data_IF_673584553086
#
_entry.id   IF_673584553086
#
_cell.length_a   1.000
_cell.length_b   1.000
_cell.length_c   1.000
_cell.angle_alpha   90.00
_cell.angle_beta   90.00
_cell.angle_gamma   90.00
#
_symmetry.space_group_name_H-M   'P 1'
#
loop_
_entity.id
_entity.type
_entity.pdbx_description
1 polymer ?
#
# COMPACT_ATOMS: atom_id res chain seq x y z
N UNK A 1 -45.54 52.27 -45.19
CA UNK A 1 -44.54 53.26 -46.18
C UNK A 1 -43.31 52.09 -46.16
N UNK A 2 -43.12 51.65 -47.11
CA UNK A 2 -41.89 51.69 -47.83
C UNK A 2 -40.70 51.50 -47.29
N UNK A 3 -39.53 50.44 -48.32
CA UNK A 3 -39.48 50.02 -49.37
C UNK A 3 -38.46 48.91 -49.29
N UNK A 4 -38.74 48.10 -50.29
CA UNK A 4 -38.19 46.97 -50.76
C UNK A 4 -36.73 47.53 -51.27
N UNK A 5 -35.28 46.37 -50.91
CA UNK A 5 -34.57 46.46 -52.24
C UNK A 5 -33.93 44.89 -51.93
N UNK A 6 -34.26 44.11 -53.29
CA UNK A 6 -34.22 42.98 -53.77
C UNK A 6 -32.79 43.51 -54.12
N UNK A 7 -32.01 42.25 -54.13
CA UNK A 7 -29.97 42.26 -54.76
C UNK A 7 -30.43 40.78 -55.38
N UNK A 8 -30.44 40.04 -56.30
CA UNK A 8 -30.32 38.80 -57.06
C UNK A 8 -28.39 38.76 -57.60
N UNK A 9 -28.01 38.46 -57.23
CA UNK A 9 -26.51 37.68 -58.14
C UNK A 9 -26.15 36.57 -57.55
N UNK A 10 -26.59 35.11 -58.33
CA UNK A 10 -25.56 34.66 -59.48
C UNK A 10 -24.78 33.52 -59.01
N UNK A 11 -25.18 32.31 -60.00
CA UNK A 11 -24.71 30.79 -59.11
C UNK A 11 -23.05 31.11 -59.37
N UNK A 12 -21.96 30.19 -59.00
CA UNK A 12 -21.27 29.45 -59.64
C UNK A 12 -20.85 28.12 -58.98
N UNK A 13 -21.12 27.19 -60.09
CA UNK A 13 -21.08 25.45 -59.41
C UNK A 13 -19.53 25.70 -60.04
N UNK A 14 -18.61 24.99 -58.42
CA UNK A 14 -16.98 24.68 -58.72
C UNK A 14 -17.13 23.06 -58.51
N UNK A 15 -17.45 22.10 -59.44
CA UNK A 15 -17.03 20.82 -59.19
C UNK A 15 -15.54 20.48 -59.02
N UNK A 16 -15.33 20.27 -57.89
CA UNK A 16 -13.76 19.58 -57.30
C UNK A 16 -14.25 18.34 -57.05
N UNK A 17 -14.10 17.37 -58.01
CA UNK A 17 -13.59 15.74 -57.83
C UNK A 17 -12.14 15.86 -56.57
N UNK A 18 -12.19 15.08 -55.31
CA UNK A 18 -11.07 15.37 -55.06
C UNK A 18 -11.00 13.79 -53.87
N UNK A 19 -10.44 13.23 -54.01
CA UNK A 19 -9.40 11.85 -53.40
C UNK A 19 -10.57 11.54 -51.90
N UNK A 20 -10.33 10.73 -51.62
CA UNK A 20 -10.84 10.17 -50.62
C UNK A 20 -9.38 10.10 -49.11
N UNK A 21 -9.11 10.42 -48.76
CA UNK A 21 -8.38 10.23 -47.26
C UNK A 21 -8.65 9.60 -46.29
N UNK A 22 -8.24 8.04 -46.23
CA UNK A 22 -8.99 7.14 -45.54
C UNK A 22 -7.68 8.09 -43.91
N UNK A 23 -8.59 8.31 -43.17
CA UNK A 23 -7.57 8.75 -41.98
C UNK A 23 -7.11 7.71 -41.33
N UNK A 24 -6.50 7.34 -41.38
CA UNK A 24 -5.64 6.09 -40.51
C UNK A 24 -5.48 6.79 -39.25
N UNK A 25 -6.53 6.49 -38.13
CA UNK A 25 -6.31 6.21 -36.53
C UNK A 25 -5.33 5.33 -36.40
N UNK A 26 -4.14 6.67 -35.94
CA UNK A 26 -2.91 6.41 -35.05
C UNK A 26 -3.76 5.96 -34.27
N UNK A 27 -3.31 4.45 -33.52
CA UNK A 27 -3.22 3.79 -32.21
C UNK A 27 -2.31 4.69 -31.28
N UNK A 28 -2.36 5.43 -30.68
CA UNK A 28 -1.42 5.66 -29.71
C UNK A 28 -0.99 4.84 -28.64
N UNK A 29 0.26 4.24 -29.16
CA UNK A 29 0.24 3.30 -28.14
C UNK A 29 1.10 3.91 -27.46
N UNK A 30 0.64 4.12 -25.68
CA UNK A 30 1.07 4.79 -24.61
C UNK A 30 2.46 3.90 -24.29
N UNK A 31 3.25 4.47 -24.67
CA UNK A 31 5.06 4.51 -24.55
C UNK A 31 4.51 4.72 -22.95
N UNK A 32 4.28 3.49 -22.70
CA UNK A 32 5.37 3.32 -20.83
C UNK A 32 6.60 4.34 -20.51
N UNK A 33 6.30 5.09 -19.88
CA UNK A 33 8.08 5.71 -19.66
C UNK A 33 8.88 4.66 -18.96
N UNK A 34 9.93 4.49 -19.39
CA UNK A 34 11.31 4.04 -19.02
C UNK A 34 11.26 3.96 -17.90
N UNK A 35 10.87 2.61 -16.59
CA UNK A 35 10.77 2.34 -15.39
C UNK A 35 12.42 2.49 -15.03
N UNK A 36 12.84 3.60 -14.51
CA UNK A 36 14.00 4.06 -13.56
C UNK A 36 14.43 2.94 -12.78
N UNK A 37 14.94 1.93 -13.11
CA UNK A 37 15.86 0.92 -12.08
C UNK A 37 16.85 1.28 -11.37
N UNK A 38 17.09 1.82 -10.31
CA UNK A 38 17.54 2.23 -9.36
C UNK A 38 18.17 0.66 -8.54
N UNK A 39 19.92 0.51 -8.45
CA UNK A 39 20.49 -0.41 -8.21
C UNK A 39 21.55 -0.40 -7.01
N UNK A 40 21.26 -0.93 -5.71
CA UNK A 40 22.27 -0.28 -4.82
C UNK A 40 22.92 -1.53 -4.25
N UNK A 41 24.29 -1.60 -4.12
CA UNK A 41 24.89 -2.23 -3.38
C UNK A 41 25.06 -2.61 -1.96
N UNK A 42 24.34 -3.24 -1.31
CA UNK A 42 24.16 -3.45 0.24
C UNK A 42 24.54 -4.64 0.58
N UNK A 43 25.14 -4.40 2.16
CA UNK A 43 25.80 -5.42 3.08
C UNK A 43 24.98 -5.48 4.25
N UNK A 44 24.80 -6.59 5.01
CA UNK A 44 23.91 -6.75 6.50
C UNK A 44 24.15 -8.09 6.52
N UNK A 45 23.04 -8.73 7.90
CA UNK A 45 22.82 -9.97 8.10
C UNK A 45 21.66 -10.60 7.99
N UNK A 46 21.58 -12.04 7.39
CA UNK A 46 20.69 -12.85 7.33
C UNK A 46 19.93 -12.66 8.48
N UNK A 47 18.60 -12.42 9.10
CA UNK A 47 17.85 -12.63 10.14
C UNK A 47 16.83 -13.88 9.97
N UNK A 48 16.26 -14.48 8.74
CA UNK A 48 15.43 -15.05 8.52
C UNK A 48 15.50 -15.84 6.87
N UNK A 49 15.10 -16.87 6.51
CA UNK A 49 15.07 -17.47 5.24
C UNK A 49 13.13 -17.67 5.24
N UNK A 50 12.76 -17.48 4.42
CA UNK A 50 11.35 -17.98 3.84
C UNK A 50 11.61 -17.99 2.27
N UNK A 51 11.65 -19.40 1.69
CA UNK A 51 12.14 -19.46 0.60
C UNK A 51 10.38 -19.66 -0.14
N UNK A 52 9.17 -20.45 0.72
CA UNK A 52 8.10 -20.53 0.16
C UNK A 52 7.40 -19.06 0.08
N UNK A 53 7.43 -17.95 1.07
CA UNK A 53 7.75 -16.70 0.57
C UNK A 53 8.24 -15.48 -0.43
N UNK A 54 8.93 -16.59 -0.83
CA UNK A 54 10.03 -16.04 -1.48
C UNK A 54 10.78 -14.92 -1.36
N UNK A 55 10.95 -14.76 -0.09
CA UNK A 55 11.71 -13.71 0.76
C UNK A 55 12.25 -13.90 1.56
N UNK A 56 13.17 -13.31 1.98
CA UNK A 56 14.87 -12.82 3.13
C UNK A 56 14.80 -11.69 4.31
N UNK A 57 14.48 -11.94 5.35
CA UNK A 57 14.29 -11.08 5.97
C UNK A 57 16.06 -10.68 6.28
N UNK A 58 16.57 -9.47 6.16
CA UNK A 58 18.08 -8.81 6.39
C UNK A 58 18.07 -8.15 7.57
N UNK A 59 18.84 -7.83 8.37
CA UNK A 59 19.39 -6.63 9.06
C UNK A 59 20.24 -6.20 7.96
N UNK A 60 20.73 -5.24 7.42
CA UNK A 60 21.10 -4.12 6.11
C UNK A 60 21.81 -3.08 7.13
N UNK A 61 22.67 -2.87 6.40
CA UNK A 61 23.49 -1.45 6.56
C UNK A 61 22.56 -0.21 5.40
N UNK A 62 22.93 1.03 6.12
CA UNK A 62 22.33 2.19 5.42
C UNK A 62 22.68 1.81 3.61
N UNK A 63 21.25 2.52 3.28
CA UNK A 63 21.62 2.35 1.68
C UNK A 63 21.55 4.59 1.51
N UNK A 64 22.80 4.35 1.04
CA UNK A 64 23.36 6.32 1.38
C UNK A 64 22.21 6.64 -0.15
N UNK A 65 21.41 7.88 0.53
CA UNK A 65 20.78 8.48 -0.22
C UNK A 65 19.42 7.58 -0.48
N UNK A 66 18.83 6.51 0.12
CA UNK A 66 17.47 5.74 -0.28
C UNK A 66 17.40 5.60 1.27
N UNK A 67 17.42 4.60 2.30
CA UNK A 67 17.33 4.27 3.32
C UNK A 67 18.20 3.98 4.28
N UNK A 68 17.65 4.51 5.63
CA UNK A 68 18.61 3.90 6.69
C UNK A 68 18.96 2.79 6.89
N UNK A 69 19.80 2.23 8.12
CA UNK A 69 19.79 0.60 8.48
C UNK A 69 18.72 0.02 9.19
N UNK A 70 18.10 -0.84 8.68
CA UNK A 70 16.80 -1.37 9.44
C UNK A 70 16.91 -2.83 9.20
N UNK A 71 16.31 -3.66 9.84
CA UNK A 71 15.49 -5.27 9.13
C UNK A 71 14.61 -4.87 8.91
N UNK A 72 14.71 -5.96 7.79
CA UNK A 72 13.75 -5.80 6.82
C UNK A 72 12.95 -7.12 6.16
N UNK A 73 12.20 -7.75 5.64
CA UNK A 73 12.05 -8.71 4.58
C UNK A 73 12.39 -7.82 3.20
N UNK A 74 12.47 -8.65 2.57
CA UNK A 74 13.48 -8.77 0.76
C UNK A 74 12.75 -9.62 0.01
N UNK A 75 11.84 -8.99 -0.66
CA UNK A 75 11.33 -10.38 -2.27
C UNK A 75 12.87 -10.66 -3.12
N UNK A 76 12.88 -11.83 -3.17
CA UNK A 76 13.42 -12.39 -4.57
C UNK A 76 12.87 -12.97 -5.47
N UNK A 77 13.08 -12.54 -6.79
CA UNK A 77 12.38 -13.28 -8.15
C UNK A 77 12.87 -14.74 -8.55
N UNK A 78 13.82 -14.93 -8.46
CA UNK A 78 14.40 -16.24 -8.07
C UNK A 78 15.09 -17.00 -6.79
N UNK A 79 14.40 -17.76 -6.21
CA UNK A 79 14.56 -18.78 -4.92
C UNK A 79 15.57 -19.48 -5.23
N UNK A 80 16.51 -19.67 -6.03
CA UNK A 80 17.98 -20.21 -5.93
C UNK A 80 18.63 -19.16 -5.37
N UNK A 81 18.68 -17.73 -5.48
CA UNK A 81 19.57 -16.90 -4.56
C UNK A 81 19.14 -17.09 -2.75
N UNK A 82 18.05 -17.82 -2.58
CA UNK A 82 18.23 -18.56 -1.16
C UNK A 82 19.04 -19.37 -0.80
N UNK A 83 19.23 -20.24 -2.12
CA UNK A 83 20.15 -21.24 -1.59
C UNK A 83 21.41 -21.66 -0.88
N UNK A 84 21.64 -21.97 0.34
CA UNK A 84 22.28 -21.97 0.87
C UNK A 84 22.96 -21.06 1.92
N UNK A 85 22.02 -19.71 1.89
CA UNK A 85 21.99 -18.98 2.34
C UNK A 85 20.87 -18.78 3.91
N UNK A 86 21.65 -18.78 5.43
CA UNK A 86 21.14 -19.07 6.79
C UNK A 86 20.79 -18.06 7.28
N UNK A 87 20.08 -17.99 8.59
CA UNK A 87 20.21 -17.10 9.62
C UNK A 87 21.43 -16.84 9.81
N UNK A 88 22.17 -15.52 10.18
CA UNK A 88 23.75 -15.46 10.43
C UNK A 88 24.81 -14.89 9.91
N UNK A 89 23.99 -15.49 8.47
CA UNK A 89 25.48 -15.04 7.68
C UNK A 89 25.16 -13.41 6.80
N UNK A 90 26.39 -13.60 7.21
CA UNK A 90 26.54 -11.99 6.53
C UNK A 90 26.75 -12.09 5.12
N UNK A 91 25.92 -11.28 4.95
CA UNK A 91 25.72 -11.00 3.24
C UNK A 91 25.82 -9.39 2.35
N UNK A 92 26.17 -9.51 1.30
CA UNK A 92 26.16 -8.96 0.40
C UNK A 92 25.42 -9.34 -1.21
N UNK A 93 24.68 -8.40 -1.38
CA UNK A 93 23.61 -8.22 -2.48
C UNK A 93 23.16 -6.71 -2.96
N UNK A 94 22.23 -7.11 -4.21
CA UNK A 94 22.05 -6.17 -4.94
C UNK A 94 20.53 -5.87 -4.40
N UNK A 95 20.21 -4.49 -4.14
CA UNK A 95 18.75 -3.87 -4.12
C UNK A 95 18.28 -3.32 -5.63
N UNK A 96 17.75 -3.75 -6.06
CA UNK A 96 16.67 -3.17 -7.37
C UNK A 96 15.59 -2.55 -7.07
N UNK A 97 15.13 -1.14 -7.21
CA UNK A 97 14.12 -0.85 -7.51
C UNK A 97 13.27 -0.65 -8.42
N UNK A 98 12.48 -0.13 -8.60
CA UNK A 98 11.69 0.60 -9.58
C UNK A 98 10.81 1.51 -9.12
N UNK A 99 9.95 2.34 -9.67
CA UNK A 99 8.69 3.35 -9.13
C UNK A 99 6.97 2.26 -8.52
N UNK A 100 7.53 1.56 -8.52
CA UNK A 100 6.11 0.28 -7.94
C UNK A 100 7.02 -1.24 -7.02
N UNK A 101 7.99 -1.68 -8.10
CA UNK A 101 8.48 -2.67 -7.25
C UNK A 101 9.88 -1.87 -6.49
N UNK A 102 10.35 -3.14 -5.54
CA UNK A 102 11.41 -3.42 -4.99
C UNK A 102 12.18 -4.87 -4.53
N UNK A 103 12.64 -5.35 -5.05
CA UNK A 103 13.59 -6.51 -4.87
C UNK A 103 14.95 -6.73 -4.83
N UNK A 104 15.25 -7.75 -4.07
CA UNK A 104 17.10 -8.30 -4.02
C UNK A 104 17.45 -9.32 -5.30
N UNK A 105 18.95 -9.43 -5.54
CA UNK A 105 19.54 -10.09 -6.18
C UNK A 105 20.70 -10.63 -5.99
N UNK A 106 21.70 -11.30 -6.67
CA UNK A 106 22.95 -11.73 -6.44
C UNK A 106 23.46 -11.99 -5.18
N UNK A 107 22.83 -12.49 -4.20
CA UNK A 107 23.44 -12.85 -2.38
C UNK A 107 24.28 -13.36 -2.83
N UNK A 108 25.26 -13.20 -2.34
CA UNK A 108 26.35 -13.61 -1.27
C UNK A 108 27.00 -13.77 -0.27
N UNK A 109 27.35 -14.78 0.32
CA UNK A 109 27.74 -14.56 1.91
C UNK A 109 29.27 -13.97 1.95
N UNK A 110 29.74 -13.39 2.82
CA UNK A 110 30.88 -12.42 2.60
C UNK A 110 32.00 -12.84 4.00
N UNK A 111 31.82 -13.43 4.78
CA UNK A 111 32.26 -14.31 5.64
C UNK A 111 31.73 -15.45 6.58
N UNK A 112 32.35 -15.89 7.74
CA UNK A 112 31.89 -16.77 8.69
C UNK A 112 30.51 -16.38 9.35
N UNK A 113 29.30 -17.03 9.88
CA UNK A 113 28.33 -16.85 10.24
C UNK A 113 28.49 -16.44 11.84
N UNK A 114 27.90 -15.05 12.03
CA UNK A 114 28.25 -14.53 13.25
C UNK A 114 26.97 -15.23 14.15
N UNK A 115 27.91 -15.42 15.22
CA UNK A 115 27.61 -16.50 16.37
C UNK A 115 26.48 -15.71 17.21
N UNK A 116 26.06 -14.53 17.33
CA UNK A 116 24.84 -13.47 17.59
C UNK A 116 24.01 -13.32 16.61
N UNK A 117 23.11 -13.96 16.90
CA UNK A 117 22.09 -13.25 15.72
C UNK A 117 21.51 -12.39 15.77
N UNK A 118 22.20 -11.02 15.11
CA UNK A 118 21.19 -9.82 15.46
C UNK A 118 20.03 -10.24 16.21
N UNK A 119 19.65 -9.41 17.07
CA UNK A 119 18.85 -9.12 17.46
C UNK A 119 18.20 -8.19 16.84
N UNK A 120 16.49 -8.83 16.49
CA UNK A 120 15.60 -8.57 16.05
C UNK A 120 15.29 -7.24 17.14
N UNK A 121 15.23 -6.48 17.15
CA UNK A 121 14.77 -5.67 18.13
C UNK A 121 13.20 -6.50 18.62
N UNK A 122 13.39 -6.97 19.66
CA UNK A 122 12.51 -7.94 20.08
C UNK A 122 11.10 -7.29 20.28
N UNK A 123 10.01 -7.67 18.53
CA UNK A 123 9.03 -7.24 18.81
C UNK A 123 8.21 -7.88 20.35
N UNK A 124 8.18 -6.95 21.12
CA UNK A 124 7.62 -6.50 22.38
C UNK A 124 6.33 -6.33 22.37
N UNK A 125 5.07 -7.26 22.48
CA UNK A 125 3.42 -7.35 22.84
C UNK A 125 3.32 -6.16 23.70
N UNK A 126 3.42 -4.96 23.14
CA UNK A 126 2.63 -4.00 24.33
C UNK A 126 2.15 -3.90 25.31
N UNK A 127 0.87 -4.95 24.68
CA UNK A 127 -0.44 -5.91 25.26
C UNK A 127 -0.95 -7.21 24.98
N UNK A 128 -0.87 -7.55 25.94
CA UNK A 128 -1.91 -9.03 26.34
C UNK A 128 -3.32 -9.04 25.59
N UNK A 129 -3.23 -8.70 24.70
CA UNK A 129 -4.23 -8.78 23.50
C UNK A 129 -4.63 -10.23 22.55
N UNK A 130 -5.78 -11.23 22.86
CA UNK A 130 -5.82 -12.28 22.30
C UNK A 130 -6.18 -11.56 20.48
N UNK A 131 -5.54 -12.64 19.45
CA UNK A 131 -5.37 -12.55 18.15
C UNK A 131 -6.89 -12.74 17.92
N UNK A 132 -7.23 -11.66 16.96
CA UNK A 132 -8.22 -11.76 16.04
C UNK A 132 -8.33 -12.72 15.31
N UNK A 133 -9.17 -13.78 14.85
CA UNK A 133 -9.31 -14.24 13.19
C UNK A 133 -10.35 -14.10 12.53
N UNK A 134 -10.79 -14.21 11.28
CA UNK A 134 -11.89 -14.49 10.73
C UNK A 134 -13.02 -14.77 11.45
N UNK A 135 -14.54 -13.73 11.86
CA UNK A 135 -15.31 -14.25 12.54
C UNK A 135 -15.35 -13.66 13.95
N UNK A 136 -14.07 -13.24 14.58
CA UNK A 136 -13.96 -12.57 15.99
C UNK A 136 -14.36 -11.20 15.17
N UNK A 137 -14.73 -10.58 16.48
CA UNK A 137 -15.92 -9.08 16.90
C UNK A 137 -14.25 -7.71 17.26
N UNK A 138 -14.17 -6.59 16.31
CA UNK A 138 -13.11 -5.64 16.83
C UNK A 138 -13.52 -5.21 17.65
N UNK A 139 -12.73 -5.12 18.96
CA UNK A 139 -12.90 -4.35 19.80
C UNK A 139 -12.99 -2.71 19.56
N UNK A 140 -13.52 -1.91 20.68
CA UNK A 140 -12.88 -0.67 20.63
C UNK A 140 -11.62 -0.07 20.27
N UNK A 141 -11.37 0.84 19.56
CA UNK A 141 -10.05 1.67 19.90
C UNK A 141 -10.34 3.49 19.15
N UNK A 142 -9.47 3.51 20.29
CA UNK A 142 -9.39 5.56 19.37
C UNK A 142 -8.25 5.75 18.87
N UNK A 143 -8.45 6.80 18.05
CA UNK A 143 -7.82 7.22 16.79
C UNK A 143 -7.95 9.09 16.73
N UNK A 144 -6.94 9.62 16.39
CA UNK A 144 -7.45 10.99 15.48
C UNK A 144 -6.71 10.68 14.02
N UNK A 145 -8.05 11.38 13.36
CA UNK A 145 -7.95 11.50 11.83
C UNK A 145 -6.98 12.66 11.37
N UNK A 146 -6.99 11.99 10.36
CA UNK A 146 -5.80 13.52 9.69
C UNK A 146 -6.83 15.00 9.56
N UNK A 147 -7.72 15.09 9.69
CA UNK A 147 -8.01 16.62 10.46
C UNK A 147 -8.11 16.91 11.88
N UNK A 148 -7.20 15.64 12.60
CA UNK A 148 -7.22 16.42 14.15
C UNK A 148 -8.56 16.07 14.49
N UNK A 149 -9.37 15.31 14.41
CA UNK A 149 -10.56 14.87 14.86
C UNK A 149 -10.30 13.62 15.50
N UNK A 150 -11.07 13.27 16.67
CA UNK A 150 -11.44 11.88 17.66
C UNK A 150 -12.11 11.39 16.53
N UNK A 151 -11.80 9.90 17.18
CA UNK A 151 -13.05 9.21 16.72
C UNK A 151 -12.91 7.42 16.86
N UNK A 152 -13.44 6.41 16.97
CA UNK A 152 -12.94 4.94 17.50
C UNK A 152 -14.08 3.81 16.46
N UNK A 153 -13.10 2.79 16.40
CA UNK A 153 -13.72 1.88 15.51
C UNK A 153 -15.62 1.80 15.48
N UNK A 154 -15.53 1.96 16.57
CA UNK A 154 -17.35 1.79 16.71
C UNK A 154 -18.05 2.87 16.13
N UNK A 155 -17.55 3.74 15.10
CA UNK A 155 -17.99 5.22 14.26
C UNK A 155 -18.47 4.55 12.69
N UNK A 156 -17.72 3.40 12.64
CA UNK A 156 -17.66 2.34 11.20
C UNK A 156 -18.87 1.26 11.54
N UNK A 157 -19.62 1.43 13.06
CA UNK A 157 -20.79 0.56 12.78
C UNK A 157 -21.91 0.64 11.79
N UNK A 158 -22.03 -0.65 11.37
CA UNK A 158 -23.07 -0.53 10.23
C UNK A 158 -22.49 -0.27 8.56
N UNK A 159 -20.82 -0.52 8.43
CA UNK A 159 -20.00 -0.05 7.20
C UNK A 159 -19.42 -1.20 7.42
N UNK A 160 -19.54 -2.17 5.90
CA UNK A 160 -17.83 -2.72 5.78
C UNK A 160 -16.81 -1.97 5.78
N UNK A 161 -15.62 -2.16 6.97
CA UNK A 161 -14.57 -1.10 6.89
C UNK A 161 -13.34 -1.93 6.64
N UNK A 162 -12.11 -1.53 6.03
CA UNK A 162 -11.32 -1.79 5.48
C UNK A 162 -9.92 -1.25 6.27
N UNK A 163 -9.24 -1.98 6.93
CA UNK A 163 -8.37 -1.31 7.99
C UNK A 163 -6.86 -1.86 6.92
N UNK A 164 -5.77 -0.88 7.08
CA UNK A 164 -4.30 -1.56 6.29
C UNK A 164 -3.51 -0.51 7.18
N UNK A 165 -2.31 -1.51 7.64
CA UNK A 165 -0.88 -0.39 8.14
C UNK A 165 -0.24 -0.01 8.10
N UNK A 166 0.41 1.68 8.09
CA UNK A 166 1.35 1.77 7.51
C UNK A 166 2.39 2.42 8.28
N UNK A 167 3.35 3.24 7.55
CA UNK A 167 3.82 4.51 8.06
C UNK A 167 3.96 5.45 6.66
N UNK A 168 3.98 6.50 6.83
CA UNK A 168 4.58 7.54 5.22
C UNK A 168 5.84 7.58 5.19
N UNK A 169 7.34 7.35 5.78
CA UNK A 169 8.45 7.10 5.43
C UNK A 169 8.72 5.87 5.31
N UNK A 170 7.97 4.81 4.59
CA UNK A 170 8.14 3.35 4.11
C UNK A 170 9.27 3.82 2.71
N UNK A 171 10.31 3.42 2.49
CA UNK A 171 11.28 4.01 1.43
C UNK A 171 10.60 2.58 0.39
N UNK A 172 10.36 1.60 0.52
CA UNK A 172 9.87 0.20 -0.39
C UNK A 172 8.31 0.55 -1.35
N UNK A 173 8.35 0.88 -2.66
CA UNK A 173 7.39 1.04 -3.34
C UNK A 173 6.35 -0.21 -3.15
N UNK A 174 6.93 -1.65 -3.48
CA UNK A 174 6.60 -2.76 -2.78
C UNK A 174 5.75 -2.88 -1.23
N UNK A 175 6.07 -2.32 -0.73
CA UNK A 175 5.46 -2.34 0.73
C UNK A 175 4.05 -1.19 1.13
N UNK A 176 4.29 -0.48 2.13
CA UNK A 176 3.25 0.57 2.43
C UNK A 176 3.15 1.43 0.77
N UNK A 177 3.98 2.03 0.36
CA UNK A 177 2.86 2.44 -1.28
C UNK A 177 1.89 1.53 -1.72
N UNK A 178 2.65 0.27 -2.11
CA UNK A 178 1.45 -0.88 -2.50
C UNK A 178 0.25 -0.96 -2.16
N UNK A 179 0.44 -1.06 -0.19
CA UNK A 179 -0.95 -1.15 0.09
C UNK A 179 -1.84 -0.05 0.10
N UNK A 180 -1.43 1.30 -0.03
CA UNK A 180 -2.14 2.61 0.24
C UNK A 180 -2.85 2.60 -1.63
N UNK A 181 -1.64 2.20 -2.30
CA UNK A 181 -2.03 2.39 -4.04
C UNK A 181 -3.44 1.08 -4.13
N UNK A 182 -3.16 -0.03 -3.60
CA UNK A 182 -4.45 -1.10 -3.46
C UNK A 182 -5.77 -0.60 -3.28
N UNK A 183 -5.63 0.29 -2.20
CA UNK A 183 -6.54 0.81 -1.45
C UNK A 183 -7.39 2.15 -1.69
N UNK A 184 -6.32 2.95 -2.47
CA UNK A 184 -6.74 3.84 -3.81
C UNK A 184 -7.32 3.12 -5.34
N UNK A 185 -7.16 2.37 -5.71
CA UNK A 185 -8.08 1.60 -6.42
C UNK A 185 -8.84 0.71 -6.23
N UNK A 186 -9.19 0.10 -4.82
CA UNK A 186 -10.26 -0.32 -4.38
C UNK A 186 -11.36 0.86 -4.21
N UNK A 187 -11.11 2.12 -3.57
CA UNK A 187 -11.39 3.43 -3.63
C UNK A 187 -12.52 3.48 -5.14
N UNK A 188 -11.45 3.64 -6.17
CA UNK A 188 -12.01 3.84 -7.49
C UNK A 188 -13.33 2.97 -8.16
N UNK A 189 -12.60 1.61 -7.51
CA UNK A 189 -13.80 0.55 -7.87
C UNK A 189 -14.96 0.59 -7.29
N UNK A 190 -15.05 0.89 -5.96
CA UNK A 190 -16.13 0.67 -5.29
C UNK A 190 -17.46 2.34 -5.40
N UNK A 191 -16.48 3.08 -5.66
CA UNK A 191 -17.59 4.29 -6.13
C UNK A 191 -18.02 4.05 -8.00
N UNK A 192 -17.13 3.31 -8.56
CA UNK A 192 -17.32 3.45 -10.05
C UNK A 192 -19.10 2.98 -10.36
N UNK A 193 -19.91 1.71 -9.61
CA UNK A 193 -20.92 1.40 -10.52
C UNK A 193 -22.05 2.36 -9.90
N UNK A 194 -23.14 2.86 -11.25
CA UNK A 194 -24.01 3.45 -10.61
C UNK A 194 -25.20 3.03 -9.39
N UNK A 195 -24.85 1.94 -8.83
CA UNK A 195 -25.29 1.60 -7.85
C UNK A 195 -24.42 1.01 -6.94
N UNK A 196 -23.47 1.60 -6.81
CA UNK A 196 -22.17 1.06 -5.63
C UNK A 196 -23.10 1.14 -4.03
N UNK A 197 -22.51 0.56 -3.18
CA UNK A 197 -22.87 0.44 -1.98
C UNK A 197 -22.25 1.75 -1.32
N UNK A 198 -22.96 2.40 -0.53
CA UNK A 198 -22.18 2.98 0.22
C UNK A 198 -22.15 3.06 1.70
N UNK A 199 -22.34 1.96 1.97
CA UNK A 199 -21.92 1.60 3.20
C UNK A 199 -20.85 0.95 4.09
N UNK A 200 -19.63 1.84 3.08
CA UNK A 200 -18.28 1.29 3.35
C UNK A 200 -17.36 2.20 3.59
N UNK A 201 -16.29 2.13 4.53
CA UNK A 201 -15.08 3.02 5.16
C UNK A 201 -13.88 2.21 4.59
N UNK A 202 -12.77 2.42 3.88
CA UNK A 202 -11.09 2.51 4.20
C UNK A 202 -10.38 3.49 5.25
N UNK A 203 -9.86 3.14 6.08
CA UNK A 203 -8.92 3.30 7.37
C UNK A 203 -7.97 2.46 7.42
N UNK A 204 -6.78 3.86 6.80
CA UNK A 204 -5.16 3.89 7.17
C UNK A 204 -4.98 3.92 9.02
N UNK A 205 -4.10 2.89 9.54
CA UNK A 205 -3.54 3.57 10.53
C UNK A 205 -2.17 3.25 10.93
N UNK A 206 -1.43 4.98 10.63
CA UNK A 206 -0.02 4.68 10.83
C UNK A 206 0.22 4.02 12.33
N UNK A 207 1.33 3.56 11.96
CA UNK A 207 2.25 2.95 13.36
C UNK A 207 3.49 3.54 13.44
N UNK A 208 4.02 4.88 13.24
CA UNK A 208 4.51 6.37 13.84
C UNK A 208 3.84 6.92 14.20
N UNK A 209 3.13 7.08 15.05
CA UNK A 209 2.32 8.03 15.46
C UNK A 209 3.30 9.78 16.16
N UNK A 210 4.95 9.29 16.33
CA UNK A 210 5.67 10.29 16.27
C UNK A 210 6.05 11.26 15.23
N UNK A 211 6.16 10.71 14.08
CA UNK A 211 6.19 11.45 12.51
C UNK A 211 4.81 11.62 11.83
N UNK A 212 4.27 10.46 12.27
CA UNK A 212 2.80 10.91 11.30
C UNK A 212 1.75 11.22 12.01
N UNK A 213 2.07 12.78 12.17
CA UNK A 213 1.15 13.63 12.65
C UNK A 213 -0.13 13.93 12.00
N UNK A 214 -1.35 14.21 12.15
CA UNK A 214 -2.69 14.64 11.18
C UNK A 214 -2.01 15.32 10.17
N UNK A 215 -1.46 16.49 10.33
CA UNK A 215 -1.13 17.09 9.32
C UNK A 215 -0.48 16.24 7.70
N UNK A 216 0.74 15.47 8.70
CA UNK A 216 1.63 14.96 7.32
C UNK A 216 0.89 13.75 7.09
N UNK A 217 -0.41 12.71 7.65
CA UNK A 217 -1.26 11.86 7.14
C UNK A 217 -2.51 12.64 6.16
N UNK A 218 -2.45 14.11 6.46
CA UNK A 218 -3.23 14.77 5.60
C UNK A 218 -2.91 14.82 3.96
N UNK A 219 -1.28 15.41 4.04
CA UNK A 219 -0.75 15.39 3.07
C UNK A 219 -0.47 14.28 2.31
N UNK A 220 -0.34 13.05 2.80
CA UNK A 220 -0.02 11.76 2.21
C UNK A 220 -1.36 11.54 1.41
N UNK A 221 -2.18 11.41 2.16
CA UNK A 221 -4.57 10.87 1.70
C UNK A 221 -4.14 11.60 0.47
N UNK A 222 -3.56 13.51 0.61
CA UNK A 222 -3.96 14.11 -0.81
C UNK A 222 -3.07 12.86 -2.08
N UNK A 223 -2.39 12.82 -2.04
CA UNK A 223 -1.18 12.05 -2.76
C UNK A 223 -2.04 10.74 -3.46
N UNK A 224 -2.73 10.29 -2.74
CA UNK A 224 -3.16 8.79 -3.08
C UNK A 224 -5.19 9.31 -3.71
N UNK A 225 -5.19 10.95 -3.80
CA UNK A 225 -7.07 11.29 -4.16
C UNK A 225 -7.78 10.58 -3.24
N UNK A 226 -7.93 10.43 -2.18
CA UNK A 226 -8.40 9.91 -1.24
C UNK A 226 -10.20 10.93 -0.97
N UNK A 227 -10.83 9.88 -1.10
CA UNK A 227 -12.72 10.65 -1.01
C UNK A 227 -12.68 10.73 0.95
N UNK A 228 -12.69 11.26 1.01
CA UNK A 228 -12.77 12.25 2.96
C UNK A 228 -14.29 11.46 3.47
N UNK A 229 -15.33 11.47 2.60
CA UNK A 229 -16.76 10.53 2.85
C UNK A 229 -15.93 9.05 3.22
N UNK A 230 -15.61 8.21 2.77
CA UNK A 230 -15.00 7.31 2.41
C UNK A 230 -13.89 6.65 2.78
N UNK A 231 -12.97 7.01 2.91
CA UNK A 231 -11.30 7.21 3.77
C UNK A 231 -10.59 8.14 4.58
N UNK A 232 -10.45 7.56 5.51
CA UNK A 232 -9.53 7.97 7.33
C UNK A 232 -8.20 7.55 6.75
N UNK A 233 -7.79 8.28 7.35
CA UNK A 233 -6.11 8.47 7.90
C UNK A 233 -6.12 8.50 9.19
N UNK A 234 -5.57 7.68 10.05
CA UNK A 234 -5.33 7.86 11.34
C UNK A 234 -4.44 7.88 12.15
N UNK A 235 -3.85 8.53 12.99
CA UNK A 235 -2.77 8.24 13.86
C UNK A 235 -3.57 8.14 15.20
N UNK A 236 -2.71 8.02 16.71
CA UNK A 236 -3.36 7.92 17.98
C UNK A 236 -2.47 7.85 18.88
N UNK A 237 -2.64 6.82 20.26
CA UNK A 237 -1.97 6.46 21.16
C UNK A 237 -0.96 5.54 20.67
N UNK A 238 -0.28 5.20 21.10
CA UNK A 238 0.62 4.26 20.52
C UNK A 238 0.69 2.95 21.13
N UNK A 239 -0.07 2.66 22.22
CA UNK A 239 -1.07 1.40 23.20
C UNK A 239 -1.88 0.74 22.14
N UNK A 240 -2.92 1.89 21.58
CA UNK A 240 -4.39 1.57 20.65
C UNK A 240 -3.93 0.99 19.54
N UNK A 241 -2.18 1.87 18.92
CA UNK A 241 -2.23 0.92 17.86
C UNK A 241 -1.43 -0.33 17.99
N UNK A 242 -0.80 -0.31 18.63
CA UNK A 242 -0.61 -1.75 18.62
C UNK A 242 -0.76 -3.04 19.43
N UNK A 243 -2.27 -2.48 20.10
CA UNK A 243 -2.94 -3.69 20.54
C UNK A 243 -3.89 -4.05 19.23
N UNK A 244 -4.29 -2.69 18.38
CA UNK A 244 -4.97 -2.92 17.20
C UNK A 244 -4.36 -3.62 16.45
N UNK A 245 -2.61 -3.47 16.02
CA UNK A 245 -1.83 -4.04 15.00
C UNK A 245 -1.68 -5.44 15.67
N UNK A 246 -1.16 -5.90 16.84
CA UNK A 246 -1.29 -7.13 17.36
C UNK A 246 -2.21 -7.89 17.06
N UNK A 247 -3.71 -7.54 17.58
CA UNK A 247 -4.73 -8.44 17.21
C UNK A 247 -4.79 -9.03 15.64
N UNK A 248 -4.23 -8.42 14.92
CA UNK A 248 -4.03 -8.68 13.08
C UNK A 248 -2.68 -9.46 12.71
N UNK A 249 -1.68 -9.82 13.99
CA UNK A 249 -0.71 -10.41 13.53
C UNK A 249 -0.02 -9.25 13.02
N UNK A 250 -0.10 -7.53 13.18
CA UNK A 250 0.96 -6.97 12.73
C UNK A 250 2.18 -6.88 13.75
N UNK A 251 3.77 -7.34 13.08
CA UNK A 251 4.54 -6.99 14.33
C UNK A 251 5.60 -5.96 13.66
N UNK A 252 5.88 -4.36 14.50
CA UNK A 252 6.32 -3.41 14.03
C UNK A 252 7.60 -3.28 15.55
N UNK A 253 8.72 -2.90 15.08
CA UNK A 253 9.75 -2.18 15.79
C UNK A 253 10.08 -1.21 15.48
N UNK A 254 10.62 -0.07 16.10
CA UNK A 254 11.91 1.31 15.88
C UNK A 254 12.97 0.24 15.74
N UNK A 255 13.70 0.97 14.71
CA UNK A 255 14.96 0.71 14.41
C UNK A 255 16.01 1.84 14.67
N UNK A 256 16.98 2.20 14.42
CA UNK A 256 17.41 3.43 14.43
C UNK A 256 17.59 4.00 13.24
N UNK A 257 16.34 4.92 13.08
CA UNK A 257 15.91 5.71 11.91
C UNK A 257 15.03 5.35 10.93
N UNK A 258 14.56 4.02 11.55
CA UNK A 258 13.43 2.83 10.86
C UNK A 258 12.38 2.62 11.44
N UNK A 259 11.01 1.96 11.00
CA UNK A 259 10.71 1.07 11.63
C UNK A 259 10.91 -0.34 10.85
N UNK A 260 11.13 -1.43 11.43
CA UNK A 260 10.78 -2.96 10.56
C UNK A 260 9.66 -3.31 11.01
N UNK A 261 8.95 -3.90 10.06
CA UNK A 261 7.26 -4.60 9.90
C UNK A 261 6.91 -5.76 9.17
N UNK A 262 5.77 -6.14 9.19
CA UNK A 262 5.16 -7.06 8.44
C UNK A 262 4.07 -5.98 7.71
N UNK A 263 3.69 -6.63 6.81
CA UNK A 263 2.41 -6.07 5.89
C UNK A 263 0.95 -6.90 6.69
N UNK A 264 -0.13 -6.01 6.76
CA UNK A 264 -1.27 -6.84 7.20
C UNK A 264 -2.69 -5.85 6.61
N UNK A 265 -3.35 -6.11 6.19
CA UNK A 265 -4.67 -5.33 5.65
C UNK A 265 -5.69 -6.40 6.42
N UNK A 266 -6.97 -5.67 6.88
CA UNK A 266 -7.75 -6.57 7.26
C UNK A 266 -9.50 -5.61 6.68
N UNK A 267 -10.64 -6.81 6.53
CA UNK A 267 -11.82 -6.53 6.07
C UNK A 267 -12.71 -6.84 7.36
N UNK A 268 -13.47 -6.30 8.02
CA UNK A 268 -15.10 -6.24 8.85
C UNK A 268 -16.07 -5.76 7.99
N UNK A 269 -16.86 -6.54 8.90
CA UNK A 269 -18.12 -6.36 8.50
C UNK A 269 -19.18 -5.26 9.39
N UNK A 270 -20.03 -4.88 8.78
CA UNK A 270 -21.09 -4.00 9.43
C UNK A 270 -21.52 -4.49 11.08
N UNK A 271 -21.26 -5.32 11.33
CA UNK A 271 -21.35 -6.20 12.67
C UNK A 271 -20.49 -5.72 13.52
N UNK A 272 -19.07 -5.85 12.72
CA UNK A 272 -17.68 -5.36 13.29
C UNK A 272 -17.21 -6.78 13.31
N UNK A 273 -17.17 -7.80 12.37
CA UNK A 273 -17.04 -9.09 12.18
C UNK A 273 -15.68 -9.10 11.32
N UNK A 274 -14.59 -9.67 11.80
CA UNK A 274 -13.30 -9.94 10.93
C UNK A 274 -13.84 -10.55 9.43
N UNK A 275 -14.07 -10.91 8.31
CA UNK A 275 -14.19 -11.04 7.61
C UNK A 275 -12.79 -11.89 6.47
N UNK A 276 -11.97 -10.98 6.57
CA UNK A 276 -10.51 -11.12 5.69
C UNK A 276 -9.68 -10.56 6.35
N UNK A 277 -8.44 -11.67 6.59
CA UNK A 277 -7.26 -10.83 6.87
C UNK A 277 -6.13 -11.23 5.97
N UNK A 278 -5.60 -10.14 5.22
CA UNK A 278 -4.61 -9.94 4.34
C UNK A 278 -3.35 -10.22 4.84
N UNK A 279 -2.50 -10.63 4.08
CA UNK A 279 -1.16 -11.52 5.01
C UNK A 279 0.24 -10.75 3.56
N UNK A 280 1.01 -9.76 4.03
CA UNK A 280 1.93 -9.98 2.81
C UNK A 280 1.46 -8.94 2.02
N UNK A 281 2.14 -8.31 0.45
CA UNK A 281 2.06 -8.10 -0.29
C UNK A 281 1.45 -7.87 -1.64
N UNK A 282 1.24 -9.72 -1.79
CA UNK A 282 0.85 -10.76 -3.30
C UNK A 282 -0.84 -10.19 -3.43
N UNK A 283 -1.65 -9.61 -2.50
CA UNK A 283 -2.99 -9.32 -3.03
C UNK A 283 -3.45 -7.97 -3.42
N UNK A 284 -4.46 -7.97 -4.34
CA UNK A 284 -4.71 -6.98 -5.03
C UNK A 284 -5.55 -6.32 -4.39
N UNK A 285 -5.92 -4.91 -5.33
CA UNK A 285 -7.17 -3.92 -5.10
C UNK A 285 -8.35 -4.86 -5.21
N UNK A 286 -8.71 -5.87 -6.58
CA UNK A 286 -9.66 -6.25 -7.02
C UNK A 286 -10.09 -7.73 -5.63
N UNK A 287 -9.30 -8.49 -4.99
CA UNK A 287 -9.61 -8.74 -3.74
C UNK A 287 -10.24 -8.45 -2.87
N UNK A 288 -9.41 -7.26 -2.48
CA UNK A 288 -10.21 -6.10 -1.52
C UNK A 288 -11.33 -6.24 -1.74
N UNK A 289 -11.65 -5.05 -3.04
CA UNK A 289 -13.12 -4.78 -3.76
C UNK A 289 -14.09 -5.99 -2.97
N UNK A 290 -14.06 -7.24 -3.70
CA UNK A 290 -14.45 -8.35 -3.16
C UNK A 290 -15.03 -8.88 -1.74
N UNK A 291 -14.28 -8.99 -1.19
CA UNK A 291 -14.70 -8.87 0.14
C UNK A 291 -14.76 -7.62 0.87
N UNK A 292 -14.54 -6.44 0.64
CA UNK A 292 -15.63 -5.26 0.77
C UNK A 292 -16.85 -5.71 0.40
N UNK A 293 -17.50 -5.62 -0.72
CA UNK A 293 -19.04 -6.17 -1.16
C UNK A 293 -19.62 -7.17 -0.40
N UNK A 294 -18.79 -8.45 0.00
CA UNK A 294 -19.29 -9.45 0.65
C UNK A 294 -19.66 -8.44 2.21
N UNK A 295 -18.93 -7.54 2.55
CA UNK A 295 -19.17 -7.22 3.79
C UNK A 295 -20.48 -6.04 4.10
N UNK A 296 -20.40 -5.41 3.04
CA UNK A 296 -21.68 -4.53 2.76
C UNK A 296 -22.79 -4.84 2.98
N UNK A 297 -22.75 -6.21 2.73
CA UNK A 297 -24.68 -7.30 2.69
C UNK A 297 -24.42 -8.06 4.30
N UNK A 298 -23.68 -7.63 4.77
CA UNK A 298 -23.90 -8.06 6.61
C UNK A 298 -24.88 -7.85 7.43
N UNK A 299 -25.79 -7.49 7.58
CA UNK A 299 -26.54 -6.81 8.59
C UNK A 299 -26.75 -7.16 10.00
#
# INVERSE_FOLDING_TARGET
MVRALLFLMLAAAVFCTGCGQAAHRESSTTTASPTHLQIFQVKGVVIEVLPREKSVTIKHDEVPDYMPAMTMPFDVRDTNELAGIEAGDPVTFRLLVTATEGWIDRIWKTGPKTNTPPTTGAFRAVRDVEPLVEGGVLPEYQFTNQLGKSFSTKDFQGQALAIEFLFTRCPLPNFCPLLANNFGEAQKQLLAPPNAPTNWHLLTISFDPEFDTPAVLKGYAEHYEYNPAHWTFATGALMDITAIGEQFGLKFASEEGSISHNLRAVVVDGSGRVRKIFIGNEWKAEELVVEMLKATVVK
#
